data_IF_310151505680
#
_entry.id   IF_310151505680
#
_cell.length_a   1.000
_cell.length_b   1.000
_cell.length_c   1.000
_cell.angle_alpha   90.00
_cell.angle_beta   90.00
_cell.angle_gamma   90.00
#
_symmetry.space_group_name_H-M   'P 1'
#
loop_
_entity.id
_entity.type
_entity.pdbx_description
1 polymer ?
#
# COMPACT_ATOMS: atom_id res chain seq x y z
N UNK A 1 -26.10 -11.94 -17.74
CA UNK A 1 -26.38 -10.56 -17.16
C UNK A 1 -26.04 -9.87 -18.41
N UNK A 2 -25.98 -8.76 -17.90
CA UNK A 2 -25.93 -7.37 -19.09
C UNK A 2 -24.79 -6.86 -18.39
N UNK A 3 -24.12 -6.35 -19.85
CA UNK A 3 -22.74 -5.57 -19.70
C UNK A 3 -22.65 -4.49 -18.79
N UNK A 4 -21.88 -3.76 -17.73
CA UNK A 4 -21.51 -2.78 -17.05
C UNK A 4 -21.17 -1.46 -17.90
N UNK A 5 -22.01 -0.35 -17.96
CA UNK A 5 -21.85 0.77 -18.30
C UNK A 5 -20.65 1.56 -18.03
N UNK A 6 -19.78 1.42 -17.15
CA UNK A 6 -18.50 1.22 -16.25
C UNK A 6 -18.21 0.56 -15.65
N UNK A 7 -16.49 0.40 -15.37
CA UNK A 7 -16.03 -0.29 -14.37
C UNK A 7 -14.92 0.76 -13.77
N UNK A 8 -14.70 0.51 -12.43
CA UNK A 8 -13.47 1.50 -11.86
C UNK A 8 -12.79 0.36 -11.22
N UNK A 9 -11.44 0.65 -11.25
CA UNK A 9 -10.29 -0.39 -10.41
C UNK A 9 -9.49 0.61 -9.52
N UNK A 10 -9.53 0.42 -8.52
CA UNK A 10 -8.35 0.95 -7.78
C UNK A 10 -7.03 0.73 -8.05
N UNK A 11 -5.78 1.60 -7.64
CA UNK A 11 -4.68 1.45 -8.49
C UNK A 11 -3.63 0.40 -7.32
N UNK A 12 -3.57 1.06 -6.20
CA UNK A 12 -2.47 0.06 -5.76
C UNK A 12 -2.66 -0.57 -5.09
N UNK A 13 -1.85 -2.02 -5.74
CA UNK A 13 -2.26 -3.12 -5.05
C UNK A 13 -3.74 -4.20 -6.05
N UNK A 14 -4.12 -3.01 -6.84
CA UNK A 14 -4.87 -3.59 -7.73
C UNK A 14 -4.64 -3.55 -9.58
N UNK A 15 -4.11 -2.11 -9.68
CA UNK A 15 -3.67 -2.35 -11.80
C UNK A 15 -1.66 -2.10 -11.18
N UNK A 16 -1.40 -1.88 -10.09
CA UNK A 16 0.16 -1.73 -9.89
C UNK A 16 0.37 -2.51 -8.26
N UNK A 17 1.28 -2.96 -8.81
CA UNK A 17 2.54 -3.65 -7.21
C UNK A 17 3.27 -2.49 -7.09
N UNK A 18 3.19 -1.37 -6.41
CA UNK A 18 3.27 -0.46 -6.00
C UNK A 18 3.99 -0.54 -4.49
N UNK A 19 4.18 -1.23 -3.69
CA UNK A 19 4.35 -1.57 -2.26
C UNK A 19 5.59 -1.49 -2.68
N UNK A 20 6.58 -2.35 -3.19
CA UNK A 20 8.25 -1.83 -3.37
C UNK A 20 8.56 -0.02 -3.16
N UNK A 21 7.77 0.31 -3.60
CA UNK A 21 7.69 2.06 -4.34
C UNK A 21 7.50 2.93 -2.43
N UNK A 22 6.49 2.14 -1.95
CA UNK A 22 6.18 2.82 -0.76
C UNK A 22 7.28 2.63 0.29
N UNK A 23 7.64 1.29 0.49
CA UNK A 23 8.80 0.76 1.10
C UNK A 23 9.95 0.96 1.11
N UNK A 24 10.27 1.76 -0.16
CA UNK A 24 11.89 2.70 0.01
C UNK A 24 11.61 4.20 0.76
N UNK A 25 10.68 4.67 0.57
CA UNK A 25 9.72 5.91 0.81
C UNK A 25 9.63 6.34 2.63
N UNK A 26 9.43 4.75 3.20
CA UNK A 26 8.95 4.87 4.71
C UNK A 26 10.41 5.42 5.39
N UNK A 27 11.16 4.94 5.22
CA UNK A 27 12.68 5.48 6.19
C UNK A 27 12.87 7.21 6.19
N UNK A 28 12.72 7.64 5.27
CA UNK A 28 12.71 9.38 4.95
C UNK A 28 11.85 9.86 5.41
N UNK A 29 10.46 8.97 5.18
CA UNK A 29 9.38 9.89 5.98
C UNK A 29 9.17 9.53 7.25
N UNK A 30 9.98 8.54 8.20
CA UNK A 30 9.94 7.98 9.55
C UNK A 30 11.28 9.26 9.70
N UNK A 31 12.15 9.33 9.52
CA UNK A 31 12.76 10.75 9.81
C UNK A 31 12.24 11.45 9.98
N UNK A 32 11.61 12.23 8.51
CA UNK A 32 11.25 13.79 8.48
C UNK A 32 9.88 13.97 9.58
N UNK A 33 8.97 13.10 9.77
CA UNK A 33 7.71 13.33 10.53
C UNK A 33 8.09 12.59 11.99
N UNK A 34 9.26 12.11 12.47
CA UNK A 34 9.20 11.50 13.85
C UNK A 34 8.41 10.29 14.32
N UNK A 35 8.00 9.56 13.39
CA UNK A 35 7.17 8.13 13.68
C UNK A 35 8.18 7.00 13.60
N UNK A 36 7.14 5.81 14.67
CA UNK A 36 8.59 4.57 14.43
C UNK A 36 8.48 3.92 13.23
N UNK A 37 9.54 3.78 12.36
CA UNK A 37 9.77 3.06 11.30
C UNK A 37 9.38 1.43 11.81
N UNK A 38 8.15 0.82 11.19
CA UNK A 38 8.32 -0.36 11.48
C UNK A 38 8.71 -1.60 10.53
N UNK A 39 9.02 -2.61 11.15
CA UNK A 39 10.22 -3.90 10.35
C UNK A 39 9.60 -4.77 9.03
N UNK A 40 10.52 -5.02 8.85
CA UNK A 40 10.03 -5.43 7.44
C UNK A 40 8.94 -6.80 8.15
N UNK A 41 8.85 -7.53 8.68
CA UNK A 41 8.14 -8.51 9.18
C UNK A 41 6.87 -7.83 10.13
N UNK A 42 6.85 -6.65 10.56
CA UNK A 42 5.40 -6.22 10.00
C UNK A 42 5.01 -5.45 9.13
N UNK A 43 5.82 -5.12 8.40
CA UNK A 43 5.18 -4.72 7.17
C UNK A 43 4.85 -5.70 6.33
N UNK A 44 5.21 -6.59 6.32
CA UNK A 44 4.84 -7.86 5.42
C UNK A 44 3.59 -8.32 6.33
N UNK A 45 3.60 -8.46 7.40
CA UNK A 45 2.26 -9.19 8.25
C UNK A 45 0.90 -8.22 8.29
N UNK A 46 1.28 -7.13 7.57
CA UNK A 46 -0.31 -6.41 7.08
C UNK A 46 -0.55 -6.40 5.55
N UNK A 47 0.24 -7.51 4.83
CA UNK A 47 -0.35 -7.50 3.98
C UNK A 47 -1.89 -8.10 3.72
N UNK A 48 -2.66 -7.95 2.51
CA UNK A 48 -4.03 -8.22 2.43
C UNK A 48 -5.01 -7.97 3.80
N UNK A 49 -4.38 -7.12 4.51
CA UNK A 49 -5.18 -6.52 5.30
C UNK A 49 -6.05 -4.92 4.96
N UNK A 50 -7.21 -4.86 5.23
CA UNK A 50 -7.72 -3.59 4.67
C UNK A 50 -7.30 -2.55 5.69
N UNK A 51 -7.12 -0.84 5.11
CA UNK A 51 -7.06 0.24 6.22
C UNK A 51 -8.10 0.02 7.37
N UNK A 52 -7.94 0.25 8.50
CA UNK A 52 -9.70 0.17 9.20
C UNK A 52 -9.61 1.41 9.11
#
# INVERSE_FOLDING_TARGET
MSKPDLIIFDFDGTLADSVGFFRALLPELSRKFGFRLPSFEEQEAMRGHPPR
#
